data_IF_110917057875
#
_entry.id   IF_110917057875
#
_cell.length_a   1.000
_cell.length_b   1.000
_cell.length_c   1.000
_cell.angle_alpha   90.00
_cell.angle_beta   90.00
_cell.angle_gamma   90.00
#
_symmetry.space_group_name_H-M   'P 1'
#
loop_
_entity.id
_entity.type
_entity.pdbx_description
1 polymer ?
#
# COMPACT_ATOMS: atom_id res chain seq x y z
N UNK A 1 -0.44 3.17 0.63
CA UNK A 1 -1.90 3.37 0.52
C UNK A 1 -2.59 3.20 1.73
N UNK A 2 -3.45 4.22 2.20
CA UNK A 2 -3.84 4.03 3.38
C UNK A 2 -5.30 3.44 3.73
N UNK A 3 -5.73 2.27 4.54
CA UNK A 3 -7.02 2.00 5.11
C UNK A 3 -7.48 2.51 6.29
N UNK A 4 -9.07 2.72 6.17
CA UNK A 4 -9.90 2.93 7.14
C UNK A 4 -10.98 2.93 7.49
N UNK A 5 -11.93 2.24 8.33
CA UNK A 5 -13.29 2.05 8.38
C UNK A 5 -13.85 3.17 9.05
N UNK A 6 -13.62 3.91 8.91
CA UNK A 6 -13.85 5.49 9.35
C UNK A 6 -14.19 6.24 8.03
N UNK A 7 -15.07 6.43 7.85
CA UNK A 7 -16.05 7.21 6.75
C UNK A 7 -15.59 9.18 6.97
N UNK A 8 -15.23 9.24 8.50
CA UNK A 8 -15.02 10.97 8.51
C UNK A 8 -13.56 11.12 8.20
N UNK A 9 -12.50 9.79 8.87
CA UNK A 9 -11.24 9.78 8.08
C UNK A 9 -11.20 9.83 6.87
N UNK A 10 -12.14 9.06 6.55
CA UNK A 10 -11.81 9.04 4.61
C UNK A 10 -11.97 10.00 3.86
N UNK A 11 -12.64 10.51 4.19
CA UNK A 11 -12.86 11.88 3.51
C UNK A 11 -12.26 13.28 3.70
N UNK A 12 -11.68 13.27 5.24
CA UNK A 12 -10.46 14.36 5.44
C UNK A 12 -9.45 14.03 4.42
N UNK A 13 -8.88 12.35 4.28
CA UNK A 13 -7.62 11.95 3.86
C UNK A 13 -7.98 12.22 2.18
N UNK A 14 -9.04 12.35 1.46
CA UNK A 14 -9.42 12.68 0.42
C UNK A 14 -9.11 13.92 -0.21
N UNK A 15 -9.81 14.76 0.85
CA UNK A 15 -9.27 16.38 0.57
C UNK A 15 -7.74 16.15 0.78
N UNK A 16 -7.30 15.97 1.83
CA UNK A 16 -5.63 16.37 2.49
C UNK A 16 -4.78 15.55 0.91
N UNK A 17 -5.13 14.72 0.60
CA UNK A 17 -4.30 13.94 -0.78
C UNK A 17 -4.26 15.39 -2.37
N UNK A 18 -5.13 15.95 -2.53
CA UNK A 18 -5.82 16.85 -3.07
C UNK A 18 -5.09 18.31 -2.94
N UNK A 19 -4.55 18.64 -2.09
CA UNK A 19 -4.54 20.26 -2.02
C UNK A 19 -5.26 20.81 -0.59
N UNK A 20 -6.17 19.84 -0.16
CA UNK A 20 -7.33 20.22 0.71
C UNK A 20 -8.40 20.64 -0.09
N UNK A 21 -8.79 20.41 -1.25
CA UNK A 21 -9.82 20.83 -1.98
C UNK A 21 -11.20 19.97 -1.90
N UNK A 22 -12.21 20.48 -1.36
CA UNK A 22 -13.12 19.86 -1.44
C UNK A 22 -14.03 19.51 -2.81
N UNK A 23 -14.75 18.03 -3.18
CA UNK A 23 -14.75 17.92 -4.04
C UNK A 23 -16.43 17.47 -4.09
N UNK A 24 -17.12 18.71 -3.37
CA UNK A 24 -18.66 18.35 -3.20
C UNK A 24 -19.00 18.45 -4.36
N UNK A 25 -19.56 16.90 -5.32
CA UNK A 25 -20.35 16.80 -6.43
C UNK A 25 -21.47 17.97 -5.92
N UNK A 26 -22.44 18.29 -5.42
CA UNK A 26 -23.69 19.27 -5.66
C UNK A 26 -23.49 20.78 -5.40
N UNK A 27 -21.96 21.37 -5.42
CA UNK A 27 -21.56 22.49 -5.66
C UNK A 27 -21.39 22.71 -7.12
N UNK A 28 -21.09 21.50 -7.73
CA UNK A 28 -20.10 21.49 -9.15
C UNK A 28 -20.97 22.09 -10.44
N UNK A 29 -22.60 21.54 -10.25
CA UNK A 29 -23.82 20.94 -11.07
C UNK A 29 -24.36 22.20 -10.87
N UNK A 30 -24.50 23.62 -10.25
CA UNK A 30 -24.92 24.91 -10.41
C UNK A 30 -24.87 25.66 -11.60
N UNK A 31 -25.45 27.06 -11.35
CA UNK A 31 -25.62 27.98 -12.65
C UNK A 31 -24.12 28.33 -12.79
N UNK A 32 -22.95 28.37 -12.10
CA UNK A 32 -21.62 28.93 -12.18
C UNK A 32 -20.59 27.71 -12.34
N UNK A 33 -21.29 26.34 -12.52
CA UNK A 33 -20.49 25.36 -12.99
C UNK A 33 -19.42 25.10 -13.65
N UNK A 34 -18.35 24.91 -13.66
CA UNK A 34 -17.19 24.87 -14.22
C UNK A 34 -15.59 24.93 -13.44
N UNK A 35 -15.40 26.27 -12.54
CA UNK A 35 -14.44 25.84 -11.93
C UNK A 35 -14.27 26.36 -10.54
N UNK A 36 -15.59 25.89 -9.78
CA UNK A 36 -15.42 26.52 -8.45
C UNK A 36 -15.01 25.35 -7.65
N UNK A 37 -13.60 25.66 -6.83
CA UNK A 37 -12.56 24.90 -5.76
C UNK A 37 -12.27 25.75 -5.04
N UNK A 38 -12.63 25.27 -3.91
CA UNK A 38 -12.88 25.40 -2.58
C UNK A 38 -11.75 24.50 -1.65
N UNK A 39 -10.87 25.81 -1.67
CA UNK A 39 -9.62 25.04 -0.46
C UNK A 39 -10.18 25.42 1.24
N UNK A 40 -10.62 24.36 1.36
CA UNK A 40 -10.58 24.12 3.02
C UNK A 40 -9.80 24.10 4.26
N UNK A 41 -8.59 23.07 3.80
CA UNK A 41 -7.61 23.01 4.26
C UNK A 41 -6.37 23.35 3.49
N UNK A 42 -5.44 23.55 4.34
CA UNK A 42 -3.86 23.22 3.89
C UNK A 42 -3.60 21.93 3.82
N UNK A 43 -3.70 20.75 2.35
CA UNK A 43 -3.33 19.98 1.44
C UNK A 43 -2.06 19.42 1.13
N UNK A 44 -1.42 18.48 0.33
CA UNK A 44 -0.60 18.06 0.27
C UNK A 44 -0.89 17.16 -1.47
N UNK A 45 0.15 17.20 -2.13
CA UNK A 45 -0.27 16.14 -3.65
C UNK A 45 0.96 15.23 -3.26
N UNK A 46 -0.46 13.86 -2.97
CA UNK A 46 -0.23 12.64 -2.52
C UNK A 46 -0.83 11.73 -3.14
N UNK A 47 -1.87 12.28 -4.70
CA UNK A 47 -2.49 11.61 -5.71
C UNK A 47 -1.50 10.68 -6.92
N UNK A 48 -2.07 9.27 -6.09
CA UNK A 48 -1.11 8.37 -7.04
C UNK A 48 -1.49 8.52 -8.56
N UNK A 49 -0.49 8.11 -9.28
CA UNK A 49 -0.74 8.45 -11.12
C UNK A 49 -1.48 6.99 -11.51
N UNK A 50 -2.46 7.54 -12.72
CA UNK A 50 -2.85 6.50 -13.00
C UNK A 50 -2.24 5.10 -13.82
N UNK A 51 -0.77 5.43 -13.88
CA UNK A 51 -0.07 4.78 -14.16
C UNK A 51 0.64 3.59 -13.25
N UNK A 52 1.11 4.12 -12.35
CA UNK A 52 1.15 3.13 -11.01
C UNK A 52 0.23 2.40 -10.59
N UNK A 53 -1.23 2.79 -10.58
CA UNK A 53 -2.54 2.61 -10.07
C UNK A 53 -2.86 1.54 -11.13
N UNK A 54 -2.18 1.27 -11.88
CA UNK A 54 -2.30 0.39 -13.40
C UNK A 54 -1.97 -0.70 -13.14
N UNK A 55 -0.11 -0.59 -12.39
CA UNK A 55 1.00 -1.20 -12.58
C UNK A 55 0.23 -1.84 -10.64
N UNK A 56 -0.13 -1.37 -9.80
CA UNK A 56 -0.90 -1.96 -8.63
C UNK A 56 -1.64 -2.57 -8.98
N UNK A 57 -2.85 -2.57 -9.96
CA UNK A 57 -3.92 -3.84 -9.92
C UNK A 57 -3.05 -5.00 -10.39
N UNK A 58 -2.53 -5.04 -11.78
CA UNK A 58 -1.95 -5.91 -11.92
C UNK A 58 -0.33 -6.53 -11.45
N UNK A 59 -0.51 -5.74 -10.18
CA UNK A 59 0.85 -6.89 -8.80
C UNK A 59 -0.49 -7.22 -8.00
N UNK A 60 -1.54 -6.69 -7.61
CA UNK A 60 -2.22 -7.17 -6.58
C UNK A 60 -3.05 -8.64 -7.06
N UNK A 61 -3.18 -8.41 -8.57
CA UNK A 61 -3.98 -9.94 -8.85
C UNK A 61 -2.26 -11.01 -9.32
N UNK A 62 -1.29 -11.01 -8.23
CA UNK A 62 -0.10 -11.70 -8.70
C UNK A 62 0.23 -11.82 -7.17
N UNK A 63 -0.38 -11.22 -6.15
CA UNK A 63 -0.08 -11.04 -5.13
C UNK A 63 0.54 -12.80 -4.19
N UNK A 64 -0.73 -13.24 -4.73
CA UNK A 64 -0.92 -15.13 -3.85
C UNK A 64 0.42 -15.58 -3.92
N UNK A 65 0.71 -15.30 -5.42
CA UNK A 65 2.05 -16.15 -5.96
C UNK A 65 3.21 -15.59 -5.18
N UNK A 66 3.38 -14.17 -5.42
CA UNK A 66 4.35 -13.32 -4.17
C UNK A 66 4.91 -14.13 -3.12
N UNK A 67 3.58 -14.08 -2.62
CA UNK A 67 3.29 -14.28 -0.93
C UNK A 67 4.15 -15.60 -0.56
N UNK A 68 3.67 -17.01 -1.40
CA UNK A 68 4.15 -18.09 -1.87
C UNK A 68 5.26 -18.10 -2.01
N UNK A 69 6.28 -17.46 -2.83
CA UNK A 69 7.38 -17.69 -3.39
C UNK A 69 8.25 -16.46 -2.12
N UNK A 70 7.53 -15.77 -1.16
CA UNK A 70 8.46 -15.53 -0.77
C UNK A 70 8.63 -16.98 0.93
N UNK A 71 7.79 -17.02 1.07
CA UNK A 71 7.77 -17.93 2.43
C UNK A 71 8.65 -19.43 1.58
N UNK A 72 8.50 -19.72 0.36
CA UNK A 72 9.31 -20.87 0.01
C UNK A 72 11.07 -20.57 0.50
N UNK A 73 11.11 -19.08 -0.46
CA UNK A 73 12.44 -18.76 -0.06
C UNK A 73 13.00 -18.39 1.52
N UNK A 74 12.19 -18.27 2.01
CA UNK A 74 12.35 -18.35 3.85
C UNK A 74 12.18 -19.43 4.53
N UNK A 75 11.96 -20.08 4.42
CA UNK A 75 11.88 -22.01 4.48
C UNK A 75 12.72 -23.12 3.82
N UNK A 76 13.45 -22.24 2.67
CA UNK A 76 14.51 -22.58 2.64
C UNK A 76 16.24 -21.97 3.21
N UNK A 77 15.92 -20.96 3.33
CA UNK A 77 16.92 -20.16 4.47
C UNK A 77 16.89 -20.89 5.44
N UNK A 78 15.72 -20.74 6.60
CA UNK A 78 15.70 -21.89 7.91
C UNK A 78 15.99 -23.33 7.18
N UNK A 79 15.84 -23.95 6.89
CA UNK A 79 16.87 -25.18 6.72
C UNK A 79 18.07 -25.14 6.61
N UNK A 80 18.49 -24.62 5.57
CA UNK A 80 20.15 -24.22 5.11
C UNK A 80 20.45 -24.12 6.41
N UNK A 81 19.77 -22.97 7.25
CA UNK A 81 20.62 -22.57 8.24
C UNK A 81 20.37 -24.07 9.60
N UNK A 82 19.44 -24.85 10.01
CA UNK A 82 19.41 -25.80 10.83
C UNK A 82 20.44 -26.66 10.83
N UNK A 83 20.27 -27.06 9.09
CA UNK A 83 21.47 -28.08 8.17
C UNK A 83 22.53 -27.77 8.93
N UNK A 84 23.53 -26.73 8.25
CA UNK A 84 24.77 -26.40 9.15
C UNK A 84 24.65 -26.11 10.78
N UNK A 85 24.18 -26.10 11.03
CA UNK A 85 23.88 -26.07 13.02
C UNK A 85 23.93 -27.23 13.07
N UNK A 86 23.31 -28.34 12.28
CA UNK A 86 23.48 -29.73 12.89
C UNK A 86 24.75 -30.17 12.42
N UNK A 87 25.38 -29.56 11.46
CA UNK A 87 26.58 -29.99 10.85
C UNK A 87 27.63 -29.29 12.04
N UNK A 88 27.71 -28.38 12.42
CA UNK A 88 28.32 -27.60 13.66
C UNK A 88 28.17 -28.69 14.87
N UNK A 89 27.49 -28.75 15.46
CA UNK A 89 27.13 -29.52 17.00
C UNK A 89 27.49 -30.86 16.40
N UNK A 90 27.53 -31.66 15.43
CA UNK A 90 28.04 -33.17 14.97
C UNK A 90 29.44 -32.79 14.95
N UNK A 91 30.71 -31.80 14.79
CA UNK A 91 32.01 -31.29 15.02
C UNK A 91 32.37 -31.34 15.98
N UNK A 92 31.15 -31.36 16.76
CA UNK A 92 31.84 -30.71 18.37
C UNK A 92 31.72 -31.51 19.03
N UNK A 93 30.40 -32.74 18.97
CA UNK A 93 30.36 -33.79 19.94
C UNK A 93 31.22 -35.27 19.10
N UNK A 94 32.18 -35.25 18.35
CA UNK A 94 32.74 -36.44 18.23
C UNK A 94 34.33 -36.38 19.36
N UNK A 95 34.37 -37.72 19.77
CA UNK A 95 33.97 -38.89 19.82
C UNK A 95 33.19 -39.39 18.71
#
# INVERSE_FOLDING_TARGET
MVTTNNDELYSKLLMFRTHGISRDASKRFGKEGGFYYDMQYLGYRYNMSELHSALGIHQLNKLEQFQIRTREIGNREIRRRENGNKRIRRRETGR
#
